data_IF_923200109241
#
_entry.id   IF_923200109241
#
_cell.length_a   1.000
_cell.length_b   1.000
_cell.length_c   1.000
_cell.angle_alpha   90.00
_cell.angle_beta   90.00
_cell.angle_gamma   90.00
#
_symmetry.space_group_name_H-M   'P 1'
#
loop_
_entity.id
_entity.type
_entity.pdbx_description
1 polymer ?
#
# COMPACT_ATOMS: atom_id res chain seq x y z
N UNK A 1 7.54 -22.88 16.16
CA UNK A 1 7.13 -21.89 15.41
C UNK A 1 7.08 -20.60 16.33
N UNK A 2 7.78 -19.66 15.31
CA UNK A 2 8.43 -18.37 15.35
C UNK A 2 6.84 -17.09 15.50
N UNK A 3 6.25 -16.80 16.04
CA UNK A 3 4.99 -15.44 15.62
C UNK A 3 5.85 -14.20 15.24
N UNK A 4 7.29 -14.40 15.63
CA UNK A 4 7.68 -12.94 15.47
C UNK A 4 7.82 -12.75 13.86
N UNK A 5 8.16 -14.12 13.14
CA UNK A 5 8.13 -14.04 11.33
C UNK A 5 6.63 -13.57 10.65
N UNK A 6 5.30 -12.95 11.58
CA UNK A 6 4.06 -13.04 11.01
C UNK A 6 4.33 -11.35 11.42
N UNK A 7 3.97 -10.98 10.18
CA UNK A 7 4.35 -9.24 10.27
C UNK A 7 2.65 -9.50 9.70
N UNK A 8 1.62 -8.13 10.21
CA UNK A 8 0.46 -7.67 10.19
C UNK A 8 0.84 -5.81 9.51
N UNK A 9 0.51 -5.96 8.13
CA UNK A 9 0.72 -4.95 7.14
C UNK A 9 -0.25 -4.29 6.42
N UNK A 10 -0.53 -2.77 6.47
CA UNK A 10 -1.63 -2.27 5.62
C UNK A 10 -0.87 -1.56 4.49
N UNK A 11 -1.63 -1.45 3.22
CA UNK A 11 -1.51 -0.80 2.33
C UNK A 11 -2.94 0.01 1.71
N UNK A 12 -2.44 1.27 0.97
CA UNK A 12 -3.13 2.39 0.28
C UNK A 12 -2.96 2.08 -1.44
N UNK A 13 -4.65 0.97 -1.35
CA UNK A 13 -4.60 1.25 -2.99
C UNK A 13 -5.21 3.13 -3.39
N UNK A 14 -4.33 4.34 -3.82
CA UNK A 14 -4.67 5.30 -4.24
C UNK A 14 -5.07 5.03 -6.31
N UNK A 15 -6.21 5.82 -6.21
CA UNK A 15 -6.56 5.53 -7.42
C UNK A 15 -7.62 7.04 -7.79
N UNK A 16 -6.53 7.76 -8.48
CA UNK A 16 -7.10 8.97 -9.14
C UNK A 16 -6.46 9.16 -10.44
N UNK A 17 -7.96 10.10 -11.15
CA UNK A 17 -7.81 9.99 -12.75
C UNK A 17 -7.20 8.82 -13.21
N UNK A 18 -7.43 7.44 -13.35
CA UNK A 18 -7.75 6.60 -13.91
C UNK A 18 -5.75 6.52 -13.73
N UNK A 19 -5.43 6.26 -12.92
CA UNK A 19 -3.70 6.04 -12.31
C UNK A 19 -4.45 6.31 -10.64
N UNK A 20 -2.98 4.75 -10.61
CA UNK A 20 -2.61 4.54 -9.55
C UNK A 20 -1.12 4.82 -8.64
N UNK A 21 -0.78 5.61 -7.78
CA UNK A 21 -0.06 5.89 -6.72
C UNK A 21 0.91 4.83 -6.03
N UNK A 22 2.44 4.69 -6.50
CA UNK A 22 3.03 4.18 -6.15
C UNK A 22 4.18 4.98 -5.81
N UNK A 23 4.98 3.98 -4.77
CA UNK A 23 6.50 4.79 -3.97
C UNK A 23 7.43 4.07 -4.91
N UNK A 24 8.49 4.76 -4.93
CA UNK A 24 9.92 4.02 -5.10
C UNK A 24 10.57 3.95 -3.90
N UNK A 25 11.50 2.93 -3.75
CA UNK A 25 12.23 2.69 -2.23
C UNK A 25 12.96 1.77 -2.64
N UNK A 26 14.11 1.42 -1.82
CA UNK A 26 14.94 0.50 -1.65
C UNK A 26 14.25 -0.62 -1.22
N UNK A 27 14.38 -1.93 -2.10
CA UNK A 27 14.25 -3.37 -0.85
C UNK A 27 15.15 -3.84 -0.23
N UNK A 28 15.24 -3.90 1.16
CA UNK A 28 15.99 -3.55 2.11
C UNK A 28 16.84 -5.15 2.43
N UNK A 29 15.84 -6.40 1.56
CA UNK A 29 17.09 -7.29 1.28
C UNK A 29 17.89 -7.38 0.22
N UNK A 30 17.64 -6.74 -0.76
CA UNK A 30 18.48 -7.12 -1.83
C UNK A 30 18.76 -6.05 -2.19
N UNK A 31 18.60 -4.22 -1.70
CA UNK A 31 18.90 -3.02 -2.08
C UNK A 31 18.55 -2.90 -3.45
N UNK A 32 18.10 -2.96 -4.06
CA UNK A 32 17.06 -2.79 -5.48
C UNK A 32 16.18 -2.01 -5.65
N UNK A 33 16.15 -1.11 -6.14
CA UNK A 33 14.67 -0.14 -6.10
C UNK A 33 13.84 -0.77 -6.74
N UNK A 34 12.88 -0.68 -6.21
CA UNK A 34 10.96 -1.45 -6.34
C UNK A 34 10.19 -0.38 -6.52
N UNK A 35 8.77 -0.65 -6.70
CA UNK A 35 7.64 0.29 -6.57
C UNK A 35 6.80 -0.71 -6.04
N UNK A 36 6.15 0.24 -4.72
CA UNK A 36 5.21 -0.74 -4.04
C UNK A 36 4.09 0.64 -3.59
N UNK A 37 2.77 -0.05 -3.07
CA UNK A 37 2.11 0.93 -2.59
C UNK A 37 2.52 1.23 -1.36
N UNK A 38 1.99 2.44 -1.06
CA UNK A 38 2.28 3.16 0.21
C UNK A 38 1.86 1.81 1.70
N UNK A 39 2.58 1.72 1.88
CA UNK A 39 2.61 0.02 3.17
C UNK A 39 3.23 0.44 4.29
N UNK A 40 2.66 -0.38 5.13
CA UNK A 40 3.67 -0.92 6.35
C UNK A 40 3.04 -1.27 7.30
N UNK A 41 3.87 -1.47 8.64
CA UNK A 41 3.28 -2.53 9.79
C UNK A 41 2.68 -1.45 10.15
N UNK A 42 1.31 -2.45 11.11
CA UNK A 42 0.53 -1.85 12.10
C UNK A 42 1.51 -2.18 13.47
N UNK A 43 1.03 -0.91 13.91
CA UNK A 43 1.81 -0.47 15.54
C UNK A 43 0.97 -1.09 16.47
N UNK A 44 1.75 -1.22 17.51
CA UNK A 44 0.75 -2.14 18.50
C UNK A 44 -0.71 -1.11 19.31
N UNK A 45 -0.59 0.27 18.85
CA UNK A 45 -1.66 0.80 19.70
C UNK A 45 -2.66 1.17 18.32
N UNK A 46 -2.02 1.38 17.06
CA UNK A 46 -3.11 1.25 16.10
C UNK A 46 -4.11 0.41 15.73
N UNK A 47 -5.43 1.29 14.91
CA UNK A 47 -6.10 0.61 14.67
C UNK A 47 -5.77 0.19 12.98
N UNK A 48 -6.37 -0.64 12.47
CA UNK A 48 -6.19 -0.39 10.72
C UNK A 48 -6.22 0.15 10.11
N UNK A 49 -7.51 1.10 10.01
CA UNK A 49 -7.46 2.17 9.33
C UNK A 49 -6.72 3.36 9.39
N UNK A 50 -6.64 3.47 11.02
CA UNK A 50 -5.53 4.55 11.06
C UNK A 50 -3.69 4.23 10.80
N UNK A 51 -3.50 3.19 10.84
CA UNK A 51 -2.59 2.64 10.52
C UNK A 51 -1.86 2.82 8.95
N UNK A 52 -3.27 2.74 7.61
CA UNK A 52 -2.84 2.73 6.66
C UNK A 52 -2.58 4.39 6.05
N UNK A 53 -3.83 5.42 7.18
CA UNK A 53 -3.70 6.89 7.04
C UNK A 53 -1.95 7.45 7.11
N UNK A 54 -1.54 6.70 8.52
CA UNK A 54 -0.70 7.08 8.90
C UNK A 54 0.64 6.62 7.86
N UNK A 55 0.67 5.28 7.66
CA UNK A 55 1.53 5.16 6.59
C UNK A 55 1.08 6.54 5.05
N UNK A 56 0.40 6.41 4.42
CA UNK A 56 0.02 7.36 3.31
C UNK A 56 0.91 8.61 3.84
N UNK A 57 0.20 9.58 4.84
CA UNK A 57 0.76 10.38 5.24
C UNK A 57 2.12 10.11 5.40
N UNK A 58 2.75 9.31 6.02
CA UNK A 58 4.55 8.98 5.70
C UNK A 58 5.06 9.19 4.74
N UNK A 59 4.60 8.01 3.46
CA UNK A 59 5.21 8.23 2.67
C UNK A 59 4.76 8.98 1.24
N UNK A 60 3.76 9.80 1.55
CA UNK A 60 3.33 10.51 -0.11
C UNK A 60 3.30 12.15 0.76
N UNK A 61 2.66 12.36 1.64
CA UNK A 61 2.45 13.65 2.09
C UNK A 61 0.70 13.93 2.47
N UNK A 62 0.30 12.59 1.81
CA UNK A 62 -1.06 12.86 1.40
C UNK A 62 -2.07 12.58 3.21
N UNK A 63 -3.33 13.43 3.29
CA UNK A 63 -4.17 13.12 3.73
C UNK A 63 -5.54 12.88 3.36
N UNK A 64 -5.99 11.69 3.16
CA UNK A 64 -7.26 11.16 2.32
C UNK A 64 -7.96 10.35 3.42
N UNK A 65 -9.19 10.21 3.16
CA UNK A 65 -10.26 9.53 3.95
C UNK A 65 -10.35 8.17 2.58
N UNK A 66 -10.31 6.61 3.53
CA UNK A 66 -10.49 5.54 2.50
C UNK A 66 -11.94 5.20 2.35
N UNK A 67 -12.16 4.47 1.12
CA UNK A 67 -13.89 4.53 0.94
C UNK A 67 -14.22 3.11 0.69
N UNK A 68 -13.11 2.12 1.05
CA UNK A 68 -13.26 0.55 0.71
C UNK A 68 -12.05 -0.04 0.84
N UNK A 69 -12.07 -1.45 0.78
CA UNK A 69 -11.09 -2.35 0.78
C UNK A 69 -11.36 -3.48 0.11
N UNK A 70 -9.94 -4.11 -0.05
CA UNK A 70 -10.11 -5.32 -1.23
C UNK A 70 -10.09 -6.37 -0.43
N UNK A 71 -9.67 -6.62 0.53
CA UNK A 71 -9.83 -7.83 2.02
C UNK A 71 -7.74 -7.80 1.60
N UNK A 72 -7.69 -8.75 1.83
CA UNK A 72 -6.55 -9.64 2.70
C UNK A 72 -5.65 -10.79 1.53
N UNK A 73 -4.65 -10.07 1.72
CA UNK A 73 -3.55 -10.73 0.47
C UNK A 73 -2.13 -11.18 1.70
N UNK A 74 -1.61 -12.63 0.94
CA UNK A 74 -0.53 -13.58 1.96
C UNK A 74 0.67 -13.42 1.21
N UNK A 75 1.94 -13.12 1.31
CA UNK A 75 2.71 -13.35 1.31
C UNK A 75 3.92 -14.53 1.80
N UNK A 76 4.15 -15.06 1.68
CA UNK A 76 5.37 -16.30 2.22
C UNK A 76 6.75 -15.35 1.64
N UNK A 77 8.10 -15.09 1.87
CA UNK A 77 8.91 -14.51 1.59
C UNK A 77 10.12 -15.59 1.70
N UNK A 78 11.05 -15.62 0.50
CA UNK A 78 12.88 -16.36 0.84
C UNK A 78 12.80 -16.62 1.87
N UNK A 79 12.86 -15.49 3.01
CA UNK A 79 13.77 -15.70 4.13
C UNK A 79 12.95 -16.00 5.03
N UNK A 80 11.13 -16.79 4.66
CA UNK A 80 10.96 -17.66 5.77
C UNK A 80 9.27 -16.75 6.51
N UNK A 81 9.78 -15.22 6.45
CA UNK A 81 8.09 -14.34 6.89
C UNK A 81 7.60 -14.39 6.27
N UNK A 82 6.19 -14.49 6.96
CA UNK A 82 5.02 -13.99 6.46
C UNK A 82 4.45 -12.80 6.19
N UNK A 83 3.95 -12.10 5.13
CA UNK A 83 3.02 -10.73 5.58
C UNK A 83 1.99 -11.47 5.26
N UNK A 84 0.79 -10.59 6.44
CA UNK A 84 -0.48 -10.31 6.11
C UNK A 84 -0.87 -8.56 5.71
N UNK A 85 -1.64 -8.63 4.55
CA UNK A 85 -1.80 -7.16 4.52
C UNK A 85 -3.21 -6.95 3.72
N UNK A 86 -3.53 -5.89 4.43
CA UNK A 86 -4.71 -5.48 4.28
C UNK A 86 -4.66 -4.55 3.30
N UNK A 87 -5.44 -4.57 1.92
CA UNK A 87 -5.63 -3.35 0.92
C UNK A 87 -6.30 -2.45 0.81
N UNK A 88 -6.19 -1.11 1.26
CA UNK A 88 -7.68 -0.28 1.40
C UNK A 88 -7.76 0.90 0.28
N UNK A 89 -8.40 1.52 -0.20
CA UNK A 89 -8.82 1.85 -1.26
C UNK A 89 -8.94 3.32 -0.95
N UNK A 90 -8.60 4.04 -1.72
CA UNK A 90 -8.55 5.75 -1.32
C UNK A 90 -9.08 6.43 -3.04
N UNK A 91 -10.04 6.78 -2.63
CA UNK A 91 -10.35 7.20 -4.40
C UNK A 91 -10.94 8.69 -4.29
N UNK A 92 -9.77 9.73 -4.13
CA UNK A 92 -10.06 10.94 -3.65
C UNK A 92 -10.69 11.64 -5.05
N UNK A 93 -12.01 12.80 -4.72
CA UNK A 93 -12.30 13.40 -5.77
C UNK A 93 -10.69 14.83 -6.62
N UNK A 94 -9.85 15.19 -5.18
CA UNK A 94 -9.10 15.80 -5.78
C UNK A 94 -8.21 15.86 -4.82
N UNK A 95 -6.52 16.19 -5.34
CA UNK A 95 -5.68 16.35 -4.51
C UNK A 95 -4.93 17.73 -4.64
N UNK A 96 -3.93 17.89 -3.36
CA UNK A 96 -3.36 18.86 -3.04
C UNK A 96 -2.54 19.37 -3.83
N UNK A 97 -2.27 21.08 -4.21
CA UNK A 97 -1.32 20.96 -4.97
C UNK A 97 -0.10 20.58 -4.81
N UNK A 98 0.38 20.17 -3.91
CA UNK A 98 1.86 20.31 -3.14
C UNK A 98 1.93 19.12 -2.29
N UNK A 99 2.28 17.71 -2.33
CA UNK A 99 2.41 17.01 -1.11
C UNK A 99 3.89 16.16 -1.97
N UNK A 100 4.14 15.73 -0.56
CA UNK A 100 5.59 15.55 -0.94
C UNK A 100 6.12 14.20 0.34
N UNK A 101 6.87 13.03 0.09
CA UNK A 101 6.81 12.10 1.64
C UNK A 101 7.41 12.58 2.74
N UNK A 102 7.38 12.23 3.53
CA UNK A 102 7.76 12.29 5.21
C UNK A 102 8.87 11.75 5.45
N UNK A 103 9.02 10.72 4.95
CA UNK A 103 9.83 9.50 5.19
C UNK A 103 10.78 9.68 4.07
N UNK A 104 12.41 9.70 4.67
CA UNK A 104 13.31 9.99 3.96
C UNK A 104 13.58 8.88 2.80
N UNK A 105 13.12 7.67 3.65
CA UNK A 105 13.11 6.24 3.08
C UNK A 105 12.44 6.08 1.58
N UNK A 106 11.76 7.16 0.90
CA UNK A 106 10.95 7.06 0.16
C UNK A 106 11.39 7.88 -1.12
N UNK A 107 11.94 7.50 -2.20
CA UNK A 107 13.12 7.92 -3.38
C UNK A 107 12.08 8.94 -4.04
N UNK A 108 10.64 8.66 -4.62
CA UNK A 108 10.20 9.55 -5.80
C UNK A 108 8.52 8.57 -5.39
N UNK A 109 7.26 8.93 -5.68
CA UNK A 109 5.88 9.04 -5.74
C UNK A 109 6.02 8.94 -7.67
N UNK A 110 5.03 8.51 -7.46
CA UNK A 110 4.67 7.59 -9.27
C UNK A 110 3.48 7.69 -9.51
N UNK A 111 2.81 8.34 -10.45
CA UNK A 111 1.17 7.86 -10.96
C UNK A 111 1.39 6.78 -11.95
N UNK A 112 0.99 5.57 -12.60
CA UNK A 112 0.75 4.59 -13.11
C UNK A 112 -1.00 4.30 -13.47
N UNK A 113 -1.04 4.47 -14.90
CA UNK A 113 -2.16 3.34 -15.14
C UNK A 113 -1.22 1.76 -15.57
N UNK A 114 -2.55 1.22 -15.58
CA UNK A 114 -1.89 -0.26 -15.67
C UNK A 114 -1.40 -0.52 -17.02
N UNK A 115 -1.10 0.64 -17.58
CA UNK A 115 -0.45 -0.22 -18.88
C UNK A 115 1.25 0.40 -18.95
N UNK A 116 1.44 1.52 -18.18
CA UNK A 116 2.28 2.05 -17.83
C UNK A 116 2.99 1.28 -16.36
N UNK A 117 2.43 0.81 -16.02
CA UNK A 117 2.97 -0.28 -14.86
C UNK A 117 3.83 -0.95 -15.91
N UNK A 118 3.18 -1.94 -16.52
CA UNK A 118 3.84 -3.22 -17.27
C UNK A 118 5.27 -2.51 -18.04
N UNK A 119 5.26 -1.53 -17.99
CA UNK A 119 6.07 -1.35 -18.92
C UNK A 119 7.26 -0.02 -18.08
N UNK A 120 7.14 -0.38 -17.13
CA UNK A 120 8.10 0.66 -15.73
C UNK A 120 9.51 0.28 -15.59
N UNK A 121 10.23 0.61 -15.72
CA UNK A 121 11.40 0.32 -15.61
C UNK A 121 11.99 -0.49 -14.37
N UNK A 122 11.62 -0.22 -13.54
CA UNK A 122 11.69 -0.78 -11.51
C UNK A 122 10.60 -1.84 -11.69
N UNK A 123 11.34 -2.87 -11.23
CA UNK A 123 10.57 -3.91 -10.85
C UNK A 123 9.39 -3.56 -9.52
N UNK A 124 8.41 -4.47 -9.52
CA UNK A 124 7.14 -4.49 -8.02
C UNK A 124 8.03 -5.02 -6.98
N UNK A 125 7.72 -4.39 -5.87
CA UNK A 125 8.28 -5.07 -4.19
C UNK A 125 8.18 -6.76 -4.56
N UNK A 126 6.71 -7.06 -5.32
CA UNK A 126 6.31 -8.21 -4.81
C UNK A 126 5.18 -8.20 -5.66
N UNK A 127 4.44 -9.69 -5.77
CA UNK A 127 2.89 -9.63 -6.08
C UNK A 127 2.24 -9.27 -5.49
N UNK A 128 2.18 -8.67 -4.24
CA UNK A 128 1.13 -8.24 -3.63
C UNK A 128 0.74 -6.93 -4.13
N UNK A 129 1.77 -6.23 -4.85
CA UNK A 129 1.31 -4.92 -5.42
C UNK A 129 0.14 -5.24 -6.57
N UNK A 130 0.72 -6.03 -7.54
CA UNK A 130 0.16 -6.27 -8.25
C UNK A 130 -1.04 -7.02 -8.31
N UNK A 131 -1.09 -7.64 -7.46
CA UNK A 131 -2.48 -8.71 -7.08
C UNK A 131 -3.88 -7.71 -6.23
N UNK A 132 -3.11 -6.58 -5.53
CA UNK A 132 -4.19 -5.40 -4.88
C UNK A 132 -4.47 -4.76 -5.86
N UNK A 133 -4.06 -4.12 -7.05
CA UNK A 133 -4.45 -3.71 -8.25
C UNK A 133 -5.45 -4.62 -9.40
N UNK A 134 -5.07 -5.56 -9.74
CA UNK A 134 -6.17 -6.76 -10.16
C UNK A 134 -7.09 -6.70 -9.32
N UNK A 135 -7.04 -6.83 -8.38
CA UNK A 135 -8.63 -6.89 -7.73
C UNK A 135 -9.46 -5.31 -7.58
N UNK A 136 -8.65 -4.53 -7.51
CA UNK A 136 -9.33 -3.20 -8.09
C UNK A 136 -9.82 -2.84 -9.37
N UNK A 137 -9.14 -3.17 -10.13
CA UNK A 137 -9.62 -3.39 -11.55
C UNK A 137 -10.81 -3.90 -11.86
N UNK A 138 -10.97 -5.44 -11.36
CA UNK A 138 -11.96 -6.08 -10.90
C UNK A 138 -13.83 -5.74 -10.49
N UNK A 139 -13.20 -4.64 -10.07
CA UNK A 139 -14.52 -3.66 -9.29
C UNK A 139 -14.51 -4.75 -7.97
N UNK A 140 -13.95 -5.16 -7.45
CA UNK A 140 -14.18 -5.19 -5.71
C UNK A 140 -14.07 -3.90 -5.20
N UNK A 141 -14.85 -3.90 -4.32
CA UNK A 141 -15.40 -2.80 -3.25
C UNK A 141 -15.78 -2.89 -2.08
N UNK A 142 -14.95 -3.92 -0.69
CA UNK A 142 -15.80 -4.05 0.49
C UNK A 142 -16.12 -3.13 1.53
N UNK A 143 -17.11 -2.91 1.88
CA UNK A 143 -17.83 -2.01 2.66
C UNK A 143 -16.46 -1.82 4.00
N UNK A 144 -16.28 -1.07 3.97
CA UNK A 144 -15.02 -0.79 5.43
C UNK A 144 -15.71 -0.99 6.92
N UNK A 145 -16.88 -0.97 7.11
CA UNK A 145 -17.95 -1.50 8.27
C UNK A 145 -17.21 -3.07 8.72
N UNK A 146 -16.96 -3.77 7.87
CA UNK A 146 -16.22 -5.08 8.07
C UNK A 146 -15.20 -5.37 8.71
N UNK A 147 -14.34 -4.00 9.19
CA UNK A 147 -12.94 -3.91 10.10
C UNK A 147 -13.51 -3.08 10.69
N UNK A 148 -13.75 -3.81 12.04
CA UNK A 148 -14.47 -3.77 12.97
C UNK A 148 -13.36 -2.85 14.28
N UNK A 149 -13.35 -1.76 14.82
CA UNK A 149 -12.90 -0.69 15.36
C UNK A 149 -12.28 -1.35 16.62
N UNK A 150 -11.53 -1.18 17.38
CA UNK A 150 -10.37 -1.34 18.22
C UNK A 150 -11.54 -1.05 19.45
N UNK A 151 -11.66 -2.08 20.43
CA UNK A 151 -12.92 -2.05 21.72
C UNK A 151 -12.05 -2.30 22.75
#
# INVERSE_FOLDING_TARGET
MSRELLHLTVAAIVYFEHKFLLVEEHDKLTGQRVLNQPAGHVEQDEDLLGAVKRELFEETGLTLEPSAWLGISQLKAANGHRYVRLNIVFEPSSLPAQYQPQDSDILALHWYNANELLQAALPLRSRLVSDAISLYKQGVRLPLSLIQPTR
#
